data_IF_092210965863
#
_entry.id   IF_092210965863
#
_cell.length_a   1.000
_cell.length_b   1.000
_cell.length_c   1.000
_cell.angle_alpha   90.00
_cell.angle_beta   90.00
_cell.angle_gamma   90.00
#
_symmetry.space_group_name_H-M   'P 1'
#
loop_
_entity.id
_entity.type
_entity.pdbx_description
1 polymer ?
#
# COMPACT_ATOMS: atom_id res chain seq x y z
N UNK A 1 57.33 -12.14 -13.28
CA UNK A 1 56.84 -12.34 -11.65
C UNK A 1 56.12 -13.27 -11.82
N UNK A 2 55.99 -14.22 -10.38
CA UNK A 2 55.10 -15.12 -10.63
C UNK A 2 54.16 -15.01 -9.28
N UNK A 3 53.03 -15.86 -10.09
CA UNK A 3 51.33 -15.17 -9.91
C UNK A 3 51.15 -15.92 -8.54
N UNK A 4 51.01 -15.50 -7.23
CA UNK A 4 50.93 -16.90 -6.21
C UNK A 4 49.56 -17.58 -6.70
N UNK A 5 49.75 -18.65 -6.13
CA UNK A 5 47.95 -19.51 -6.47
C UNK A 5 47.09 -19.43 -5.63
N UNK A 6 46.98 -18.70 -4.77
CA UNK A 6 45.81 -17.93 -3.92
C UNK A 6 45.77 -16.36 -4.90
N UNK A 7 46.33 -15.72 -5.68
CA UNK A 7 45.81 -14.75 -6.40
C UNK A 7 45.37 -15.41 -7.78
N UNK A 8 45.58 -16.25 -8.47
CA UNK A 8 45.18 -16.94 -9.14
C UNK A 8 43.20 -17.17 -9.37
N UNK A 9 43.21 -18.09 -7.91
CA UNK A 9 42.01 -18.57 -7.17
C UNK A 9 41.43 -17.24 -7.06
N UNK A 10 41.44 -15.89 -6.98
CA UNK A 10 41.12 -15.15 -6.84
C UNK A 10 40.62 -14.13 -8.11
N UNK A 11 41.52 -14.02 -9.11
CA UNK A 11 41.31 -13.84 -10.60
C UNK A 11 40.03 -14.25 -10.91
N UNK A 12 40.19 -16.00 -10.69
CA UNK A 12 39.11 -17.32 -11.08
C UNK A 12 37.21 -16.87 -10.94
N UNK A 13 37.68 -16.58 -9.23
CA UNK A 13 36.08 -16.15 -8.61
C UNK A 13 35.52 -14.81 -9.16
N UNK A 14 36.44 -13.63 -9.16
CA UNK A 14 36.02 -11.94 -10.13
C UNK A 14 35.26 -12.58 -11.29
N UNK A 15 36.51 -13.45 -11.96
CA UNK A 15 35.65 -13.64 -13.57
C UNK A 15 34.46 -14.80 -13.25
N UNK A 16 34.22 -15.73 -12.38
CA UNK A 16 32.86 -16.17 -12.50
C UNK A 16 31.52 -15.63 -12.19
N UNK A 17 31.85 -14.46 -11.21
CA UNK A 17 30.40 -13.77 -11.20
C UNK A 17 29.99 -12.86 -11.96
N UNK A 18 30.84 -12.16 -12.87
CA UNK A 18 30.75 -11.44 -13.70
C UNK A 18 29.95 -12.08 -15.14
N UNK A 19 29.59 -13.55 -15.53
CA UNK A 19 28.95 -14.24 -16.60
C UNK A 19 27.51 -14.38 -15.60
N UNK A 20 26.99 -13.68 -14.36
CA UNK A 20 25.48 -14.04 -14.21
C UNK A 20 24.91 -13.17 -14.15
N UNK A 21 25.40 -11.28 -14.48
CA UNK A 21 25.12 -10.23 -14.62
C UNK A 21 24.68 -9.78 -16.19
N UNK A 22 24.65 -11.09 -16.72
CA UNK A 22 24.27 -10.93 -18.44
C UNK A 22 23.46 -11.85 -18.72
N UNK A 23 22.32 -11.89 -18.36
CA UNK A 23 21.19 -12.56 -18.96
C UNK A 23 20.32 -11.66 -19.95
N UNK A 24 20.64 -11.79 -20.87
CA UNK A 24 20.48 -11.25 -22.41
C UNK A 24 20.99 -12.29 -23.30
N UNK A 25 20.67 -13.04 -24.59
CA UNK A 25 20.68 -13.63 -25.57
C UNK A 25 21.73 -13.05 -26.25
N UNK A 26 22.76 -14.08 -26.91
CA UNK A 26 23.84 -14.10 -27.75
C UNK A 26 23.39 -14.07 -28.69
N UNK A 27 23.24 -13.32 -30.48
CA UNK A 27 23.95 -13.87 -31.55
C UNK A 27 24.40 -12.85 -32.10
N UNK A 28 25.29 -12.55 -32.66
CA UNK A 28 25.94 -11.41 -33.44
C UNK A 28 25.78 -12.01 -34.97
N UNK A 29 25.21 -10.84 -35.29
CA UNK A 29 24.83 -11.16 -37.12
C UNK A 29 25.11 -9.54 -37.32
N UNK A 30 26.28 -9.05 -38.01
CA UNK A 30 26.59 -7.65 -38.74
C UNK A 30 25.90 -7.31 -39.77
N UNK A 31 25.04 -6.20 -39.09
CA UNK A 31 24.81 -5.29 -40.76
C UNK A 31 24.87 -3.47 -39.91
N UNK A 32 25.86 -3.18 -40.36
CA UNK A 32 25.83 -1.70 -40.35
C UNK A 32 24.80 -0.62 -41.11
N UNK A 33 24.12 -0.57 -40.95
CA UNK A 33 22.84 0.17 -41.26
C UNK A 33 22.11 1.53 -40.65
N UNK A 34 22.59 2.79 -40.86
CA UNK A 34 22.04 3.77 -40.58
C UNK A 34 21.63 4.53 -39.39
N UNK A 35 21.85 5.55 -38.81
CA UNK A 35 21.81 7.06 -37.44
C UNK A 35 19.74 6.37 -37.54
N UNK A 36 19.92 7.05 -36.30
CA UNK A 36 18.29 8.12 -35.89
C UNK A 36 17.40 7.63 -35.53
N UNK A 37 16.75 7.29 -34.36
CA UNK A 37 15.49 7.71 -34.46
C UNK A 37 14.70 7.03 -33.08
N UNK A 38 15.00 6.08 -31.90
CA UNK A 38 14.95 5.52 -31.24
C UNK A 38 14.76 6.04 -29.69
N UNK A 39 15.58 6.71 -29.36
CA UNK A 39 15.72 7.28 -28.18
C UNK A 39 14.75 7.69 -27.19
N UNK A 40 13.34 8.28 -27.79
CA UNK A 40 12.52 8.92 -26.90
C UNK A 40 11.60 8.26 -26.32
N UNK A 41 10.68 6.79 -27.29
CA UNK A 41 9.88 6.53 -26.97
C UNK A 41 10.12 6.04 -25.25
N UNK A 42 11.14 5.01 -25.47
CA UNK A 42 11.17 4.05 -24.16
C UNK A 42 12.08 5.39 -22.83
N UNK A 43 12.07 6.44 -23.14
CA UNK A 43 12.36 7.43 -21.92
C UNK A 43 10.98 7.79 -21.61
N UNK A 44 10.27 8.34 -22.21
CA UNK A 44 8.99 8.91 -22.37
C UNK A 44 7.89 7.69 -21.17
N UNK A 45 8.33 7.07 -22.14
CA UNK A 45 6.80 5.65 -21.22
C UNK A 45 7.51 4.97 -20.10
N UNK A 46 8.99 5.39 -19.47
CA UNK A 46 9.60 5.00 -18.22
C UNK A 46 8.86 6.48 -17.16
N UNK A 47 9.21 7.76 -17.82
CA UNK A 47 8.64 8.50 -17.06
C UNK A 47 7.10 8.46 -16.44
N UNK A 48 6.15 8.06 -17.85
CA UNK A 48 5.19 7.97 -17.52
C UNK A 48 4.84 6.86 -16.25
N UNK A 49 5.13 5.87 -16.61
CA UNK A 49 5.71 5.02 -15.31
C UNK A 49 6.00 5.40 -13.82
N UNK A 50 7.00 5.97 -13.75
CA UNK A 50 7.50 6.60 -12.88
C UNK A 50 6.75 8.26 -12.02
N UNK A 51 5.55 8.76 -12.55
CA UNK A 51 4.48 9.41 -12.24
C UNK A 51 3.59 9.04 -11.92
N UNK A 52 2.92 7.38 -12.69
CA UNK A 52 2.24 6.97 -12.04
C UNK A 52 2.43 5.83 -11.43
N UNK A 53 3.77 5.79 -10.52
CA UNK A 53 4.00 5.03 -9.78
C UNK A 53 4.05 5.98 -8.78
N UNK A 54 4.32 7.37 -8.61
CA UNK A 54 3.71 8.49 -7.55
C UNK A 54 2.88 8.45 -7.13
N UNK A 55 1.85 8.54 -8.30
CA UNK A 55 0.98 8.86 -8.35
C UNK A 55 -0.20 8.09 -7.21
N UNK A 56 0.25 6.90 -7.48
CA UNK A 56 -0.54 5.45 -6.27
C UNK A 56 0.24 5.67 -5.50
N UNK A 57 1.80 5.77 -4.89
CA UNK A 57 1.96 6.19 -3.93
C UNK A 57 1.24 6.96 -3.17
N UNK A 58 1.32 8.52 -3.71
CA UNK A 58 0.49 9.26 -3.00
C UNK A 58 -1.05 9.19 -2.42
N UNK A 59 -1.68 8.44 -3.27
CA UNK A 59 -3.43 8.17 -3.11
C UNK A 59 -2.97 6.81 -2.18
N UNK A 60 -2.18 5.77 -1.85
CA UNK A 60 -1.83 5.23 -0.82
C UNK A 60 -2.03 5.19 0.59
N UNK A 61 -1.15 6.46 0.41
CA UNK A 61 -0.78 7.31 1.75
C UNK A 61 -1.74 8.51 1.98
N UNK A 62 -2.35 8.49 1.57
CA UNK A 62 -3.58 9.38 1.68
C UNK A 62 -4.70 8.06 1.95
N UNK A 63 -5.29 7.28 1.44
CA UNK A 63 -5.68 6.34 1.64
C UNK A 63 -5.72 5.78 3.17
N UNK A 64 -4.47 5.63 3.31
CA UNK A 64 -4.25 5.54 5.15
C UNK A 64 -3.96 6.49 5.94
N UNK A 65 -4.12 7.69 5.91
CA UNK A 65 -4.35 8.96 6.81
C UNK A 65 -6.06 8.61 6.66
N UNK A 66 -6.09 8.18 6.03
CA UNK A 66 -8.16 8.75 5.89
C UNK A 66 -8.75 7.04 6.46
N UNK A 67 -8.21 6.06 6.81
CA UNK A 67 -8.17 5.10 7.54
C UNK A 67 -8.06 4.81 8.89
N UNK A 68 -6.73 5.63 9.05
CA UNK A 68 -6.37 5.95 10.58
C UNK A 68 -7.17 6.89 11.12
N UNK A 69 -7.47 7.56 10.47
CA UNK A 69 -8.34 9.01 10.75
C UNK A 69 -10.06 8.41 11.32
N UNK A 70 -10.18 7.47 10.46
CA UNK A 70 -11.42 6.78 10.86
C UNK A 70 -11.54 6.13 11.88
N UNK A 71 -10.36 5.29 12.09
CA UNK A 71 -10.25 3.97 12.72
C UNK A 71 -9.95 4.88 14.79
N UNK A 72 -9.87 6.65 14.00
CA UNK A 72 -9.79 6.95 15.77
C UNK A 72 -11.41 7.36 16.26
N UNK A 73 -11.72 7.61 15.51
CA UNK A 73 -13.20 7.98 15.91
C UNK A 73 -14.28 6.72 16.30
N UNK A 74 -14.51 7.21 17.70
CA UNK A 74 -15.51 5.47 18.36
C UNK A 74 -16.68 6.49 18.86
N UNK A 75 -16.77 7.62 18.44
CA UNK A 75 -18.07 8.17 19.65
C UNK A 75 -18.94 8.41 17.97
N UNK A 76 -20.39 7.95 18.08
CA UNK A 76 -21.28 7.90 16.82
C UNK A 76 -22.65 8.49 17.43
N UNK A 77 -22.89 9.80 17.70
CA UNK A 77 -24.08 10.48 17.76
C UNK A 77 -25.74 10.02 17.20
N UNK A 78 -26.22 10.03 17.59
CA UNK A 78 -27.86 9.82 17.03
C UNK A 78 -28.78 11.29 17.08
N UNK A 79 -29.75 11.04 16.55
CA UNK A 79 -30.77 12.50 16.89
C UNK A 79 -31.81 11.97 17.58
N UNK A 80 -32.76 12.64 18.19
CA UNK A 80 -33.35 12.33 19.15
C UNK A 80 -34.33 11.39 18.80
N UNK A 81 -34.42 10.33 19.38
CA UNK A 81 -35.40 8.74 19.50
C UNK A 81 -35.31 8.27 18.48
N UNK A 82 -33.58 8.06 17.76
CA UNK A 82 -33.34 7.31 16.60
C UNK A 82 -32.37 6.58 16.71
N UNK A 83 -32.26 5.17 16.33
CA UNK A 83 -31.29 4.29 16.45
C UNK A 83 -30.27 4.22 15.22
N UNK A 84 -30.75 4.98 13.69
CA UNK A 84 -30.68 4.76 12.48
C UNK A 84 -29.29 5.95 12.90
N UNK A 85 -28.20 5.33 12.37
CA UNK A 85 -26.49 5.70 11.74
C UNK A 85 -26.87 6.74 11.00
N UNK A 86 -26.45 8.07 11.19
CA UNK A 86 -26.12 9.25 9.55
C UNK A 86 -25.24 8.16 8.65
N UNK A 87 -25.48 9.22 7.37
CA UNK A 87 -24.71 8.70 6.23
C UNK A 87 -23.35 8.37 6.38
N UNK A 88 -22.75 9.79 6.73
CA UNK A 88 -21.29 10.15 6.97
C UNK A 88 -20.56 9.30 8.20
N UNK A 89 -21.06 8.65 9.39
CA UNK A 89 -21.09 7.55 10.73
C UNK A 89 -20.88 6.50 9.90
N UNK A 90 -21.91 5.45 8.75
CA UNK A 90 -21.94 4.62 8.49
C UNK A 90 -20.59 4.65 7.65
N UNK A 91 -20.10 5.32 6.12
CA UNK A 91 -18.88 5.53 5.76
C UNK A 91 -17.46 5.22 6.90
N UNK A 92 -18.02 5.79 7.95
CA UNK A 92 -16.89 5.62 9.05
C UNK A 92 -16.22 4.40 9.67
N UNK A 93 -17.78 3.41 10.17
CA UNK A 93 -17.99 2.42 10.38
C UNK A 93 -17.66 1.22 9.77
N UNK A 94 -17.64 1.27 8.28
CA UNK A 94 -17.37 0.72 7.24
C UNK A 94 -15.75 0.52 7.56
N UNK A 95 -14.61 1.24 7.88
CA UNK A 95 -13.62 1.03 8.42
C UNK A 95 -13.07 -0.24 9.28
N UNK A 96 -14.03 0.02 10.76
CA UNK A 96 -14.20 -0.48 11.63
C UNK A 96 -14.72 -2.06 11.13
N UNK A 97 -15.73 -1.75 10.41
CA UNK A 97 -15.68 -2.96 10.21
C UNK A 97 -14.77 -4.06 9.41
N UNK A 98 -14.19 -3.36 8.57
CA UNK A 98 -12.93 -4.03 7.77
C UNK A 98 -11.68 -4.53 8.63
N UNK A 99 -11.38 -3.49 9.87
CA UNK A 99 -10.28 -3.77 10.58
C UNK A 99 -10.60 -4.86 11.54
N UNK A 100 -11.73 -4.86 11.99
CA UNK A 100 -12.21 -6.21 12.79
C UNK A 100 -12.36 -7.28 12.28
N UNK A 101 -13.08 -7.11 10.95
CA UNK A 101 -12.93 -8.59 10.01
C UNK A 101 -11.31 -9.12 9.64
N UNK A 102 -10.24 -8.08 9.28
CA UNK A 102 -9.16 -8.62 9.03
C UNK A 102 -8.57 -8.83 10.65
N UNK A 103 -8.90 -8.52 11.33
CA UNK A 103 -8.39 -8.54 13.17
C UNK A 103 -9.01 -9.71 13.74
N UNK A 104 -9.40 -11.25 13.56
CA UNK A 104 -10.21 -12.45 13.93
C UNK A 104 -10.12 -12.37 15.89
N UNK A 105 -8.73 -11.84 16.12
CA UNK A 105 -8.42 -11.88 17.50
C UNK A 105 -8.95 -10.34 17.97
N UNK A 106 -8.55 -9.45 17.67
CA UNK A 106 -9.47 -8.05 18.24
C UNK A 106 -10.71 -8.57 18.74
N UNK A 107 -11.28 -7.62 20.33
CA UNK A 107 -12.11 -7.77 21.10
C UNK A 107 -11.96 -6.37 20.94
N UNK A 108 -14.05 -5.97 20.96
CA UNK A 108 -14.21 -4.35 21.37
C UNK A 108 -15.42 -4.59 22.36
N UNK A 109 -15.95 -4.04 22.84
CA UNK A 109 -16.73 -3.65 23.48
C UNK A 109 -17.87 -2.05 23.06
N UNK A 110 -19.14 -2.46 22.67
CA UNK A 110 -20.29 -1.77 22.14
C UNK A 110 -20.93 -1.23 23.36
N UNK A 111 -20.65 0.37 23.69
CA UNK A 111 -21.49 1.02 24.74
C UNK A 111 -22.37 1.72 23.70
N UNK A 112 -23.85 1.72 24.25
CA UNK A 112 -24.60 2.53 23.71
C UNK A 112 -25.33 3.66 25.11
N UNK A 113 -25.20 4.65 25.26
CA UNK A 113 -26.03 5.97 25.64
C UNK A 113 -26.89 6.60 24.93
N UNK A 114 -27.82 6.61 26.39
CA UNK A 114 -28.90 7.42 26.01
C UNK A 114 -28.90 9.19 26.85
N UNK A 115 -29.37 10.20 26.47
CA UNK A 115 -29.40 11.04 27.09
C UNK A 115 -30.34 10.93 29.01
N UNK A 116 -30.66 11.97 29.22
CA UNK A 116 -31.20 11.91 30.86
C UNK A 116 -33.09 12.14 30.24
N UNK A 117 -33.33 11.96 29.26
CA UNK A 117 -34.95 12.74 29.11
C UNK A 117 -35.44 11.08 29.31
N UNK A 118 -36.86 10.59 29.63
CA UNK A 118 -37.76 9.50 30.23
C UNK A 118 -37.34 8.79 31.01
N UNK A 119 -37.55 7.26 31.28
CA UNK A 119 -37.60 6.72 32.31
C UNK A 119 -36.07 5.80 32.15
N UNK A 120 -35.79 5.47 33.29
CA UNK A 120 -34.40 4.88 32.76
C UNK A 120 -34.69 3.58 32.35
N UNK A 121 -35.79 2.56 32.26
CA UNK A 121 -35.91 1.18 31.81
C UNK A 121 -35.81 1.89 30.61
N UNK A 122 -36.68 2.88 29.84
CA UNK A 122 -36.22 3.33 27.90
C UNK A 122 -35.29 3.32 27.60
N UNK A 123 -34.24 4.00 28.68
CA UNK A 123 -32.84 4.53 28.40
C UNK A 123 -31.96 3.41 27.65
N UNK A 124 -32.36 2.55 29.21
CA UNK A 124 -31.62 1.41 28.66
C UNK A 124 -32.20 0.43 27.88
N UNK A 125 -33.10 0.38 27.45
CA UNK A 125 -33.40 -0.29 25.98
C UNK A 125 -33.10 0.55 25.05
N UNK A 126 -33.05 1.75 24.48
CA UNK A 126 -32.54 2.97 23.69
C UNK A 126 -31.09 2.91 23.37
N UNK A 127 -30.35 2.81 24.39
CA UNK A 127 -28.82 2.56 24.23
C UNK A 127 -28.29 1.36 24.34
#
# INVERSE_FOLDING_TARGET
MKFSRSTKFTLLFIALFSLAACSSTSEEASNEVVAETESGIDATTRRTQELEAEARARAAAAEERIAAAALNTRVFYFDFDVSEFRQADRNVLTYHARDLAANSNKRIRLEGHADERGTREYNLALG
#
